data_IF_145821234842
#
_entry.id   IF_145821234842
#
_cell.length_a   1.000
_cell.length_b   1.000
_cell.length_c   1.000
_cell.angle_alpha   90.00
_cell.angle_beta   90.00
_cell.angle_gamma   90.00
#
_symmetry.space_group_name_H-M   'P 1'
#
loop_
_entity.id
_entity.type
_entity.pdbx_description
1 polymer ?
#
# COMPACT_ATOMS: atom_id res chain seq x y z
N UNK A 1 -11.49 21.36 11.57
CA UNK A 1 -11.71 20.43 12.66
C UNK A 1 -10.42 19.52 12.49
N UNK A 2 -9.87 18.76 13.12
CA UNK A 2 -8.71 17.57 12.58
C UNK A 2 -9.77 15.87 12.16
N UNK A 3 -9.22 15.70 11.54
CA UNK A 3 -10.03 14.65 10.63
C UNK A 3 -9.96 13.15 12.17
N UNK A 4 -11.53 13.14 12.14
CA UNK A 4 -11.44 11.79 12.62
C UNK A 4 -10.30 10.62 12.16
N UNK A 5 -9.12 9.73 13.11
CA UNK A 5 -8.76 8.74 13.67
C UNK A 5 -9.24 7.89 12.95
N UNK A 6 -8.55 6.99 11.92
CA UNK A 6 -9.22 5.55 11.35
C UNK A 6 -7.78 4.81 11.98
N UNK A 7 -8.83 3.54 12.19
CA UNK A 7 -7.93 2.01 12.16
C UNK A 7 -7.58 1.53 11.21
N UNK A 8 -7.48 2.26 9.54
CA UNK A 8 -7.50 1.38 8.86
C UNK A 8 -6.46 2.25 7.33
N UNK A 9 -5.69 1.80 7.17
CA UNK A 9 -4.67 1.88 5.75
C UNK A 9 -5.04 1.30 4.86
N UNK A 10 -4.78 1.52 3.61
CA UNK A 10 -4.99 0.85 2.63
C UNK A 10 -3.74 1.02 1.36
N UNK A 11 -3.93 -0.11 0.68
CA UNK A 11 -2.78 -0.36 -0.34
C UNK A 11 -3.37 -1.00 -1.35
N UNK A 12 -2.90 -0.46 -2.48
CA UNK A 12 -2.99 -1.22 -3.92
C UNK A 12 -1.61 -1.61 -4.10
N UNK A 13 -1.59 -3.11 -4.80
CA UNK A 13 -0.91 -3.87 -5.95
C UNK A 13 -1.07 -3.66 -7.43
N UNK A 14 -0.83 -3.42 -7.78
CA UNK A 14 -0.45 -3.79 -8.94
C UNK A 14 0.58 -3.82 -9.80
N UNK A 15 0.75 -4.78 -11.22
CA UNK A 15 1.97 -5.23 -11.58
C UNK A 15 1.91 -4.30 -13.02
N UNK A 16 3.59 -3.63 -12.90
CA UNK A 16 4.11 -3.07 -14.11
C UNK A 16 5.27 -3.39 -14.72
N UNK A 17 5.72 -3.59 -15.77
CA UNK A 17 6.71 -4.19 -16.55
C UNK A 17 7.07 -5.10 -15.86
N UNK A 18 6.72 -6.42 -15.40
CA UNK A 18 7.15 -7.31 -14.14
C UNK A 18 7.73 -7.50 -13.13
N UNK A 19 7.30 -6.39 -12.72
CA UNK A 19 7.35 -6.12 -10.81
C UNK A 19 5.58 -5.75 -10.47
N UNK A 20 5.62 -6.23 -8.78
CA UNK A 20 4.94 -5.59 -8.71
C UNK A 20 5.05 -4.41 -7.77
N UNK A 21 4.50 -3.82 -7.30
CA UNK A 21 4.26 -2.13 -7.16
C UNK A 21 3.09 -2.35 -6.38
N UNK A 22 3.50 -1.74 -4.70
CA UNK A 22 2.52 -1.58 -3.83
C UNK A 22 2.30 0.12 -3.61
N UNK A 23 1.34 0.42 -3.36
CA UNK A 23 1.14 2.12 -2.94
C UNK A 23 0.14 1.98 -2.06
N UNK A 24 0.52 2.76 -0.62
CA UNK A 24 -0.34 3.36 0.63
C UNK A 24 -1.45 4.80 -0.39
N UNK A 25 -2.63 5.09 0.22
CA UNK A 25 -3.63 5.46 0.09
C UNK A 25 -3.32 6.89 0.92
N UNK A 26 -3.06 6.41 2.34
CA UNK A 26 -2.72 7.39 3.43
C UNK A 26 -1.62 8.07 3.44
N UNK A 27 -0.36 7.80 2.87
CA UNK A 27 0.54 8.42 2.94
C UNK A 27 1.60 8.20 2.03
N UNK A 28 2.81 8.40 1.61
CA UNK A 28 3.57 8.64 0.82
C UNK A 28 4.78 7.21 1.02
N UNK A 29 4.15 6.02 0.72
CA UNK A 29 5.16 4.99 1.00
C UNK A 29 4.37 4.21 -0.02
N UNK A 30 5.78 3.93 -0.59
CA UNK A 30 5.47 2.51 -1.72
C UNK A 30 6.88 1.30 -1.22
N UNK A 31 6.23 0.43 -2.04
CA UNK A 31 7.02 -0.80 -2.03
C UNK A 31 7.38 -1.55 -3.62
N UNK A 32 8.18 -2.41 -3.70
CA UNK A 32 8.19 -3.06 -5.05
C UNK A 32 8.95 -4.18 -5.04
N UNK A 33 8.46 -5.46 -5.78
CA UNK A 33 8.85 -6.71 -5.37
C UNK A 33 8.59 -7.54 -6.57
N UNK A 34 9.73 -8.32 -6.87
CA UNK A 34 9.44 -9.62 -7.95
C UNK A 34 8.00 -10.26 -8.14
N UNK A 35 7.65 -10.97 -6.45
CA UNK A 35 6.51 -11.21 -6.27
C UNK A 35 5.68 -10.88 -5.23
N UNK A 36 4.32 -11.03 -5.00
CA UNK A 36 3.41 -10.65 -4.56
C UNK A 36 4.02 -10.91 -2.35
N UNK A 37 4.67 -11.90 -2.68
CA UNK A 37 5.51 -11.97 -0.96
C UNK A 37 6.15 -11.42 -0.69
N UNK A 38 7.16 -10.49 -2.02
CA UNK A 38 8.36 -9.69 -2.01
C UNK A 38 7.95 -8.45 -1.96
N UNK A 39 6.66 -8.07 -2.07
CA UNK A 39 6.08 -6.41 -2.39
C UNK A 39 5.35 -6.48 -1.21
N UNK A 40 4.94 -7.26 -0.54
CA UNK A 40 3.67 -7.36 0.99
C UNK A 40 5.06 -7.25 2.10
N UNK A 41 6.09 -7.81 1.87
CA UNK A 41 7.30 -7.88 3.16
C UNK A 41 7.64 -6.45 3.02
N UNK A 42 7.62 -5.66 2.19
CA UNK A 42 8.24 -4.67 1.80
C UNK A 42 7.70 -3.34 2.28
N UNK A 43 6.33 -3.56 1.76
CA UNK A 43 5.05 -2.70 2.17
C UNK A 43 5.09 -2.40 3.76
N UNK A 44 4.87 -3.86 4.51
CA UNK A 44 4.90 -3.44 5.70
C UNK A 44 6.35 -3.41 6.44
N UNK A 45 7.40 -3.58 6.28
CA UNK A 45 8.34 -2.42 6.55
C UNK A 45 8.33 -1.55 6.39
N UNK A 46 8.21 -0.63 5.29
CA UNK A 46 8.11 0.57 5.15
C UNK A 46 6.91 1.38 5.41
N UNK A 47 5.79 0.61 5.80
CA UNK A 47 4.59 1.33 7.01
C UNK A 47 5.22 1.08 8.54
N UNK A 48 6.06 0.34 8.49
CA UNK A 48 6.17 0.48 9.99
C UNK A 48 7.51 1.40 10.38
N UNK A 49 7.90 1.64 9.98
CA UNK A 49 9.20 2.49 9.63
C UNK A 49 8.94 3.93 9.55
N UNK A 50 7.85 4.10 8.60
CA UNK A 50 6.98 5.86 8.68
C UNK A 50 6.56 6.38 9.63
N UNK A 51 5.46 4.69 9.99
CA UNK A 51 4.86 5.17 11.84
C UNK A 51 5.57 5.12 12.85
N UNK A 52 6.95 4.52 12.96
CA UNK A 52 8.12 4.41 13.76
C UNK A 52 8.78 5.91 13.91
N UNK A 53 8.72 7.05 12.46
CA UNK A 53 9.06 7.46 12.48
C UNK A 53 8.63 9.39 12.38
N UNK A 54 7.14 8.98 12.18
CA UNK A 54 6.32 10.31 12.56
C UNK A 54 4.71 9.60 13.39
N UNK A 55 4.60 11.32 13.70
CA UNK A 55 2.81 10.28 14.72
C UNK A 55 2.09 10.41 13.66
N UNK A 56 1.71 9.10 13.72
CA UNK A 56 0.75 8.51 12.80
C UNK A 56 -1.17 9.05 12.93
N UNK A 57 -1.03 10.32 13.41
CA UNK A 57 -2.33 11.33 13.71
C UNK A 57 -1.95 12.38 12.33
N UNK A 58 -0.84 12.43 12.12
CA UNK A 58 -0.37 13.58 10.81
C UNK A 58 -1.19 12.73 9.81
N UNK A 59 -1.70 11.21 9.72
CA UNK A 59 -2.08 10.68 8.57
C UNK A 59 -3.73 10.36 8.57
N UNK A 60 -3.62 10.42 10.09
CA UNK A 60 -5.58 10.21 10.21
C UNK A 60 -5.44 8.89 10.67
N UNK A 61 -4.35 8.43 11.18
CA UNK A 61 -4.66 7.34 11.35
C UNK A 61 -4.16 6.67 12.90
N UNK A 62 -4.41 5.72 13.48
CA UNK A 62 -4.05 5.27 14.61
C UNK A 62 -2.60 5.13 14.73
N UNK A 63 -2.13 4.67 16.07
CA UNK A 63 -0.44 4.44 15.63
C UNK A 63 -0.49 2.85 15.31
N UNK A 64 -1.34 2.04 15.71
CA UNK A 64 -1.06 0.64 14.86
C UNK A 64 -2.13 0.17 14.04
N UNK A 65 -2.42 0.79 12.81
CA UNK A 65 -3.73 1.05 12.11
C UNK A 65 -3.68 -0.52 11.20
N UNK A 66 -4.39 -0.99 11.07
CA UNK A 66 -4.88 -2.58 9.95
C UNK A 66 -4.47 -2.13 8.46
N UNK A 67 -3.82 -3.03 7.68
CA UNK A 67 -3.57 -2.50 6.63
C UNK A 67 -4.33 -3.51 5.67
N UNK A 68 -5.09 -2.91 5.15
CA UNK A 68 -6.08 -3.35 3.54
C UNK A 68 -5.22 -3.39 2.59
N UNK A 69 -4.66 -4.46 1.99
CA UNK A 69 -4.01 -4.67 0.55
C UNK A 69 -5.29 -5.16 -0.29
N UNK A 70 -5.50 -4.08 -1.66
CA UNK A 70 -6.09 -4.50 -2.86
C UNK A 70 -5.47 -5.14 -3.82
N UNK A 71 -5.17 -6.24 -4.58
CA UNK A 71 -4.93 -6.67 -5.85
C UNK A 71 -5.42 -6.16 -6.76
N UNK A 72 -4.62 -5.79 -7.71
CA UNK A 72 -5.04 -5.35 -9.08
C UNK A 72 -4.56 -6.16 -10.08
N UNK A 73 -5.38 -6.07 -11.75
CA UNK A 73 -4.82 -7.03 -12.77
C UNK A 73 -6.07 -6.45 -13.79
N UNK A 74 -5.13 -5.63 -15.10
CA UNK A 74 -6.06 -5.65 -15.93
C UNK A 74 -6.08 -6.89 -16.93
N UNK A 75 -7.47 -7.07 -17.13
CA UNK A 75 -8.23 -8.37 -18.20
C UNK A 75 -7.67 -7.61 -19.58
N UNK A 76 -6.99 -8.06 -20.62
CA UNK A 76 -7.04 -7.79 -22.04
C UNK A 76 -7.77 -8.80 -22.42
N UNK A 77 -9.11 -7.87 -23.17
CA UNK A 77 -9.82 -8.90 -23.72
C UNK A 77 -8.92 -8.47 -25.08
N UNK A 78 -8.09 -9.89 -25.63
CA UNK A 78 -7.23 -9.82 -26.58
C UNK A 78 -7.79 -9.79 -27.95
N UNK A 79 -7.44 -8.34 -29.06
CA UNK A 79 -7.83 -7.80 -29.97
C UNK A 79 -7.90 -8.93 -31.01
N UNK A 80 -9.01 -10.19 -31.06
CA UNK A 80 -9.25 -10.76 -32.33
C UNK A 80 -8.85 -10.12 -33.52
N UNK A 81 -8.03 -10.31 -34.15
CA UNK A 81 -6.83 -9.83 -35.55
C UNK A 81 -6.94 -10.83 -36.30
#
# INVERSE_FOLDING_TARGET
>A
MPRPVRDTAHAVISRDIGWYVAECLEMPVVAQGRTIDEVVAGLRLALERRLGMDDASKFGLTRSPRVIVSFEFSLSRGSRR
#
